data_IF_680881832724
#
_entry.id   IF_680881832724
#
_cell.length_a   1.000
_cell.length_b   1.000
_cell.length_c   1.000
_cell.angle_alpha   90.00
_cell.angle_beta   90.00
_cell.angle_gamma   90.00
#
_symmetry.space_group_name_H-M   'P 1'
#
loop_
_entity.id
_entity.type
_entity.pdbx_description
1 polymer ?
#
# COMPACT_ATOMS: atom_id res chain seq x y z
N UNK A 1 -4.08 18.15 -1.18
CA UNK A 1 -5.12 16.95 -1.19
C UNK A 1 -6.11 17.70 -1.75
N UNK A 2 -6.79 18.94 -2.50
CA UNK A 2 -8.23 19.92 -3.03
C UNK A 2 -8.58 18.74 -3.92
N UNK A 3 -7.88 18.08 -5.00
CA UNK A 3 -8.93 17.71 -5.89
C UNK A 3 -9.75 16.39 -5.11
N UNK A 4 -9.78 15.75 -4.20
CA UNK A 4 -10.53 14.93 -3.31
C UNK A 4 -11.41 15.17 -3.10
N UNK A 5 -11.49 16.41 -2.37
CA UNK A 5 -12.54 16.94 -1.33
C UNK A 5 -13.75 16.99 -1.75
N UNK A 6 -13.60 17.12 -3.66
CA UNK A 6 -14.85 17.49 -4.01
C UNK A 6 -15.66 15.76 -4.90
N UNK A 7 -15.38 14.82 -4.76
CA UNK A 7 -15.21 13.13 -4.76
C UNK A 7 -15.40 12.15 -4.37
N UNK A 8 -16.12 12.67 -2.59
CA UNK A 8 -15.43 11.89 -2.15
C UNK A 8 -16.37 10.59 -1.93
N UNK A 9 -17.56 9.87 -2.87
CA UNK A 9 -18.25 8.94 -3.28
C UNK A 9 -17.50 8.53 -4.62
N UNK A 10 -17.05 9.40 -5.42
CA UNK A 10 -16.08 9.14 -6.67
C UNK A 10 -14.56 8.10 -6.60
N UNK A 11 -14.17 8.42 -5.35
CA UNK A 11 -12.44 7.95 -5.55
C UNK A 11 -12.55 6.79 -4.69
N UNK A 12 -11.78 5.67 -5.82
CA UNK A 12 -11.27 4.78 -5.49
C UNK A 12 -10.09 4.88 -5.50
N UNK A 13 -8.84 4.32 -3.83
CA UNK A 13 -7.95 4.13 -3.53
C UNK A 13 -7.30 2.75 -4.10
N UNK A 14 -5.92 2.78 -4.71
CA UNK A 14 -5.91 1.11 -5.30
C UNK A 14 -3.95 1.07 -4.56
N UNK A 15 -3.75 0.68 -3.56
CA UNK A 15 -2.40 0.14 -3.11
C UNK A 15 -1.55 -1.05 -3.68
N UNK A 16 -0.64 -1.38 -4.37
CA UNK A 16 0.20 -2.31 -4.50
C UNK A 16 0.93 -2.83 -3.51
N UNK A 17 0.64 -3.65 -2.50
CA UNK A 17 1.44 -4.30 -1.80
C UNK A 17 2.39 -5.49 -2.57
N UNK A 18 3.82 -5.11 -2.86
CA UNK A 18 4.38 -6.47 -3.70
C UNK A 18 6.03 -6.45 -3.42
N UNK A 19 6.78 -7.06 -2.63
CA UNK A 19 8.04 -7.50 -2.84
C UNK A 19 8.45 -6.52 -1.37
N UNK A 20 7.89 -6.76 -0.47
CA UNK A 20 7.96 -5.74 1.27
C UNK A 20 9.57 -6.61 1.51
N UNK A 21 10.66 -5.15 1.07
CA UNK A 21 11.84 -5.86 1.50
C UNK A 21 12.30 -4.92 2.83
N UNK A 22 13.30 -5.55 3.92
CA UNK A 22 13.74 -4.85 4.46
C UNK A 22 14.13 -3.14 4.82
N UNK A 23 14.99 -3.15 3.68
CA UNK A 23 15.82 -2.32 3.32
C UNK A 23 15.32 -1.46 1.47
N UNK A 24 15.50 -0.28 1.18
CA UNK A 24 14.94 0.46 -0.06
C UNK A 24 15.17 -1.05 -0.90
N UNK A 25 14.08 -1.40 -1.96
CA UNK A 25 14.34 -2.37 -2.65
C UNK A 25 15.17 -1.80 -3.72
N UNK A 26 15.47 -0.65 -4.37
CA UNK A 26 16.83 0.27 -4.99
C UNK A 26 18.34 -0.09 -4.46
N UNK A 27 18.83 -0.85 -3.30
CA UNK A 27 19.77 -1.42 -3.12
C UNK A 27 20.58 -2.71 -3.25
N UNK A 28 21.30 -3.38 -3.86
CA UNK A 28 21.47 -4.69 -4.11
C UNK A 28 21.28 -5.61 -2.55
N UNK A 29 21.30 -4.72 -1.70
CA UNK A 29 21.48 -5.60 -0.99
C UNK A 29 20.02 -5.78 0.43
N UNK A 30 18.80 -4.96 -0.71
CA UNK A 30 17.97 -5.12 -0.04
C UNK A 30 17.32 -6.33 0.57
N UNK A 31 17.73 -7.32 1.01
CA UNK A 31 17.16 -8.50 1.44
C UNK A 31 16.11 -9.33 0.74
N UNK A 32 15.90 -10.62 1.65
CA UNK A 32 15.19 -11.42 0.64
C UNK A 32 13.43 -10.50 1.34
N UNK A 33 12.17 -10.63 0.21
CA UNK A 33 11.28 -10.40 1.21
C UNK A 33 11.01 -11.05 2.29
N UNK A 34 10.45 -9.57 3.06
CA UNK A 34 10.36 -10.30 4.73
C UNK A 34 8.90 -10.49 5.11
N UNK A 35 7.73 -10.27 4.22
CA UNK A 35 6.43 -10.59 3.84
C UNK A 35 6.17 -11.28 2.63
N UNK A 36 5.10 -12.16 2.44
CA UNK A 36 4.55 -12.92 1.55
C UNK A 36 4.15 -10.93 0.84
N UNK A 37 3.86 -11.92 -0.30
CA UNK A 37 3.26 -10.70 -1.50
C UNK A 37 1.70 -10.59 -1.18
N UNK A 38 1.21 -9.75 -0.54
CA UNK A 38 -0.31 -9.13 -0.54
C UNK A 38 -1.13 -8.81 -1.75
N UNK A 39 -0.51 -8.25 -2.65
CA UNK A 39 -1.03 -8.02 -3.98
C UNK A 39 -1.63 -6.76 -3.90
N UNK A 40 -3.13 -7.14 -4.42
CA UNK A 40 -3.39 -5.47 -4.55
C UNK A 40 -4.44 -5.18 -3.69
N UNK A 41 -4.80 -3.96 -2.85
CA UNK A 41 -5.52 -3.59 -2.54
C UNK A 41 -6.66 -2.76 -2.75
N UNK A 42 -7.67 -2.87 -2.21
CA UNK A 42 -8.46 -1.39 -3.36
C UNK A 42 -9.14 -1.09 -1.82
N UNK A 43 -9.63 0.15 -1.81
CA UNK A 43 -10.69 0.67 -1.23
C UNK A 43 -11.37 2.33 -1.80
N UNK A 44 -12.25 2.89 -0.92
CA UNK A 44 -12.79 4.12 -1.24
C UNK A 44 -12.02 4.68 -0.18
N UNK A 45 -11.37 4.47 1.09
CA UNK A 45 -11.31 5.52 2.07
C UNK A 45 -9.56 5.22 2.27
N UNK A 46 -8.80 6.18 2.26
CA UNK A 46 -7.37 6.18 1.69
C UNK A 46 -6.92 6.01 3.39
N UNK A 47 -7.74 6.21 4.78
CA UNK A 47 -7.39 5.78 5.98
C UNK A 47 -7.87 4.47 5.75
N UNK A 48 -8.53 3.56 5.43
CA UNK A 48 -8.59 2.40 5.92
C UNK A 48 -7.41 1.46 4.67
N UNK A 49 -7.02 1.77 3.67
CA UNK A 49 -6.55 1.24 3.11
C UNK A 49 -5.15 1.45 3.43
N UNK A 50 -4.56 2.27 4.00
CA UNK A 50 -2.95 1.95 4.79
C UNK A 50 -2.98 1.49 6.12
N UNK A 51 -4.34 1.46 6.95
CA UNK A 51 -4.35 0.61 7.79
C UNK A 51 -4.44 -0.92 7.37
N UNK A 52 -5.11 -1.12 6.12
CA UNK A 52 -5.23 -2.81 6.04
C UNK A 52 -3.45 -2.86 5.12
N UNK A 53 -2.96 -2.24 4.80
CA UNK A 53 -1.52 -2.09 4.18
C UNK A 53 -0.46 -2.84 6.05
N UNK A 54 -0.91 -2.00 6.57
CA UNK A 54 0.11 -2.12 8.04
C UNK A 54 -0.12 -3.74 8.55
N UNK A 55 -1.38 -3.95 8.74
CA UNK A 55 -1.44 -4.84 9.43
C UNK A 55 -1.79 -6.16 8.32
N UNK A 56 -1.22 -6.36 7.02
CA UNK A 56 -1.07 -7.45 6.32
C UNK A 56 0.56 -7.28 6.22
N UNK A 57 1.45 -6.29 6.35
CA UNK A 57 2.70 -6.02 6.32
C UNK A 57 3.47 -6.81 7.91
N UNK A 58 2.64 -7.27 9.32
CA UNK A 58 3.14 -7.52 10.27
C UNK A 58 2.62 -8.95 10.42
#
# INVERSE_FOLDING_TARGET
MEPVSNKKDKVGYITFVMNVTPLCDCVPWSGRPIAHDIGILASTDPVAIEQACYDFDL
#
